data_IF_137364912103
#
_entry.id   IF_137364912103
#
_cell.length_a   1.000
_cell.length_b   1.000
_cell.length_c   1.000
_cell.angle_alpha   90.00
_cell.angle_beta   90.00
_cell.angle_gamma   90.00
#
_symmetry.space_group_name_H-M   'P 1'
#
loop_
_entity.id
_entity.type
_entity.pdbx_description
1 polymer ?
#
# COMPACT_ATOMS: atom_id res chain seq x y z
N UNK A 1 -8.59 5.42 18.03
CA UNK A 1 -8.68 6.02 16.81
C UNK A 1 -7.69 6.34 15.69
N UNK A 2 -6.19 6.53 16.74
CA UNK A 2 -5.11 6.47 15.96
C UNK A 2 -4.73 5.34 14.93
N UNK A 3 -4.56 3.98 14.71
CA UNK A 3 -5.14 2.90 13.88
C UNK A 3 -6.09 3.64 12.94
N UNK A 4 -7.00 3.46 12.87
CA UNK A 4 -8.24 4.29 11.84
C UNK A 4 -7.50 5.20 10.94
N UNK A 5 -6.78 6.34 11.45
CA UNK A 5 -6.48 7.45 11.01
C UNK A 5 -5.30 6.62 10.10
N UNK A 6 -4.31 5.90 10.14
CA UNK A 6 -2.86 5.22 9.28
C UNK A 6 -3.65 5.00 8.15
N UNK A 7 -4.69 3.92 8.89
CA UNK A 7 -5.18 2.94 7.74
C UNK A 7 -6.36 3.73 6.62
N UNK A 8 -6.73 4.83 7.03
CA UNK A 8 -7.36 5.76 6.31
C UNK A 8 -6.51 6.71 5.60
N UNK A 9 -5.53 6.88 5.94
CA UNK A 9 -4.29 7.30 5.28
C UNK A 9 -3.90 6.85 3.85
N UNK A 10 -3.21 5.39 4.15
CA UNK A 10 -2.83 4.73 3.67
C UNK A 10 -3.52 4.04 2.35
N UNK A 11 -4.96 3.90 2.49
CA UNK A 11 -5.92 3.73 1.52
C UNK A 11 -6.23 4.99 0.68
N UNK A 12 -6.20 6.41 1.01
CA UNK A 12 -6.29 7.56 0.33
C UNK A 12 -4.90 8.03 -0.17
N UNK A 13 -4.21 6.89 0.23
CA UNK A 13 -2.27 7.50 -0.24
C UNK A 13 -2.73 6.18 -2.32
N UNK A 14 -3.12 5.35 -2.06
CA UNK A 14 -3.35 3.92 -3.01
C UNK A 14 -4.17 4.63 -3.91
N UNK A 15 -5.22 5.40 -3.10
CA UNK A 15 -6.04 5.79 -4.25
C UNK A 15 -5.53 7.15 -5.11
N UNK A 16 -4.76 7.59 -4.62
CA UNK A 16 -4.71 9.29 -5.18
C UNK A 16 -3.14 9.08 -5.99
N UNK A 17 -2.06 8.05 -5.65
CA UNK A 17 -0.80 7.41 -6.55
C UNK A 17 -2.01 7.01 -7.92
N UNK A 18 -2.98 6.01 -7.30
CA UNK A 18 -3.84 5.43 -8.61
C UNK A 18 -4.35 6.27 -9.79
N UNK A 19 -4.68 7.09 -9.27
CA UNK A 19 -5.65 8.36 -9.87
C UNK A 19 -4.46 9.22 -10.62
N UNK A 20 -3.09 9.47 -10.17
CA UNK A 20 -1.92 10.27 -10.78
C UNK A 20 -1.54 9.43 -11.57
N UNK A 21 -1.28 7.72 -11.61
CA UNK A 21 -0.75 6.82 -12.75
C UNK A 21 -1.54 7.01 -14.08
N UNK A 22 -2.97 6.53 -13.64
CA UNK A 22 -4.33 6.68 -14.96
C UNK A 22 -4.28 8.26 -15.40
N UNK A 23 -3.66 8.96 -14.72
CA UNK A 23 -3.83 10.27 -15.55
C UNK A 23 -3.07 10.27 -16.53
N UNK A 24 -1.32 10.01 -15.81
CA UNK A 24 -0.57 10.20 -16.48
C UNK A 24 -0.29 8.87 -17.28
N UNK A 25 -1.28 7.84 -17.65
CA UNK A 25 -0.90 6.92 -18.70
C UNK A 25 -2.11 7.06 -19.95
N UNK A 26 -2.87 7.65 -19.59
CA UNK A 26 -3.79 8.93 -20.49
C UNK A 26 -2.88 9.90 -21.32
N UNK A 27 -2.38 10.57 -20.60
CA UNK A 27 -1.40 11.59 -21.36
C UNK A 27 -0.03 11.22 -21.79
N UNK A 28 -0.17 9.90 -21.93
CA UNK A 28 1.32 8.83 -22.73
C UNK A 28 1.38 9.38 -24.12
N UNK A 29 2.47 9.46 -25.29
CA UNK A 29 2.01 9.82 -26.28
C UNK A 29 1.84 8.24 -27.14
N UNK A 30 2.51 7.22 -26.34
CA UNK A 30 2.88 5.77 -26.97
C UNK A 30 1.65 4.61 -26.63
N UNK A 31 1.35 4.34 -25.05
CA UNK A 31 0.58 3.58 -24.83
C UNK A 31 -0.74 4.47 -24.13
N UNK A 32 -2.00 4.70 -24.23
CA UNK A 32 -2.59 5.28 -23.24
C UNK A 32 -3.65 3.89 -22.68
N UNK A 33 -2.54 3.61 -21.45
CA UNK A 33 -3.05 2.59 -20.56
C UNK A 33 -2.55 2.82 -18.94
N UNK A 34 -3.24 2.35 -18.16
CA UNK A 34 -3.10 1.84 -17.16
C UNK A 34 -1.75 1.23 -16.41
N UNK A 35 -0.27 1.90 -16.42
CA UNK A 35 0.83 1.47 -15.83
C UNK A 35 0.92 0.49 -14.54
N UNK A 36 0.38 -0.55 -14.64
CA UNK A 36 0.06 -1.44 -13.37
C UNK A 36 1.90 -1.13 -12.30
N UNK A 37 2.76 -1.35 -13.05
CA UNK A 37 4.29 -1.61 -12.52
C UNK A 37 4.36 0.08 -11.33
N UNK A 38 4.16 0.82 -12.25
CA UNK A 38 4.33 2.22 -11.21
C UNK A 38 3.30 1.88 -9.92
N UNK A 39 2.20 1.79 -10.38
CA UNK A 39 1.38 2.08 -8.93
C UNK A 39 1.52 0.93 -8.34
N UNK A 40 2.07 0.00 -8.74
CA UNK A 40 2.60 -1.13 -7.33
C UNK A 40 3.91 -0.37 -7.18
N UNK A 41 4.55 0.18 -7.52
CA UNK A 41 5.86 0.77 -6.48
C UNK A 41 6.00 1.59 -6.03
N UNK A 42 5.11 2.81 -6.43
CA UNK A 42 5.24 3.95 -5.92
C UNK A 42 3.70 4.21 -4.59
N UNK A 43 2.66 3.18 -5.52
CA UNK A 43 1.43 3.15 -4.68
C UNK A 43 1.32 2.32 -3.49
N UNK A 44 1.45 1.11 -3.79
CA UNK A 44 0.77 0.31 -3.02
C UNK A 44 1.75 -0.18 -1.97
N UNK A 45 3.16 -0.65 -2.86
CA UNK A 45 4.23 -0.95 -1.82
C UNK A 45 4.83 0.31 -0.87
N UNK A 46 4.53 1.65 -0.92
CA UNK A 46 4.71 2.20 0.06
C UNK A 46 3.92 1.98 1.48
N UNK A 47 2.29 2.39 0.49
CA UNK A 47 1.17 1.79 1.75
C UNK A 47 1.56 0.33 2.69
N UNK A 48 1.66 -0.66 2.06
CA UNK A 48 1.77 -1.44 3.00
C UNK A 48 3.04 -1.85 3.92
N UNK A 49 4.98 -1.16 3.22
CA UNK A 49 6.00 -1.29 3.74
C UNK A 49 6.17 -0.79 5.23
N UNK A 50 5.19 0.23 5.92
CA UNK A 50 5.44 0.18 7.02
C UNK A 50 4.56 -0.65 8.04
N UNK A 51 3.58 -1.50 7.78
CA UNK A 51 2.80 -2.61 8.50
C UNK A 51 3.83 -3.63 8.30
N UNK A 52 4.21 -3.66 7.13
CA UNK A 52 5.00 -5.43 7.02
C UNK A 52 6.45 -4.85 7.93
N UNK A 53 7.31 -3.79 8.23
CA UNK A 53 8.43 -3.21 9.03
C UNK A 53 8.06 -3.63 10.33
N UNK A 54 6.61 -3.10 10.69
CA UNK A 54 6.10 -2.95 12.44
C UNK A 54 6.14 -4.71 12.09
N UNK A 55 5.89 -5.55 11.42
CA UNK A 55 5.56 -6.72 12.14
C UNK A 55 6.39 -7.43 12.22
N UNK A 56 8.04 -7.11 10.88
CA UNK A 56 9.13 -7.74 11.10
C UNK A 56 9.96 -7.39 12.53
N UNK A 57 9.58 -6.42 13.10
CA UNK A 57 10.28 -6.17 13.90
C UNK A 57 9.53 -6.46 15.64
N UNK A 58 8.46 -6.87 15.52
CA UNK A 58 7.84 -7.50 16.53
C UNK A 58 7.46 -8.74 15.97
N UNK A 59 8.12 -9.77 16.41
CA UNK A 59 8.14 -10.84 15.92
C UNK A 59 6.68 -12.02 16.72
N UNK A 60 7.20 -11.52 18.02
CA UNK A 60 6.44 -12.16 19.21
C UNK A 60 4.98 -11.78 18.98
N UNK A 61 4.66 -11.03 18.39
CA UNK A 61 2.85 -10.36 17.59
C UNK A 61 2.25 -11.63 16.65
N UNK A 62 3.53 -11.72 16.02
CA UNK A 62 2.76 -12.83 15.35
C UNK A 62 2.83 -14.01 15.71
N UNK A 63 3.85 -14.57 16.72
CA UNK A 63 3.88 -15.88 17.24
C UNK A 63 2.51 -16.11 18.23
N UNK A 64 2.48 -14.79 18.95
CA UNK A 64 1.00 -15.07 20.21
C UNK A 64 -0.11 -15.07 19.34
N UNK A 65 -0.29 -14.58 17.78
CA UNK A 65 -1.28 -14.62 17.10
C UNK A 65 -1.88 -15.61 16.54
N UNK A 66 -0.45 -16.57 16.11
CA UNK A 66 -0.54 -18.01 15.55
C UNK A 66 -0.87 -19.25 16.81
N UNK A 67 -0.30 -19.10 17.88
CA UNK A 67 -0.26 -19.93 19.23
C UNK A 67 -1.72 -19.38 19.63
N UNK A 68 -2.23 -18.44 19.72
CA UNK A 68 -3.67 -18.68 20.20
C UNK A 68 -5.19 -18.92 19.16
N UNK A 69 -4.50 -19.37 17.75
CA UNK A 69 -5.53 -20.21 16.94
C UNK A 69 -5.17 -21.24 16.78
N UNK A 70 -4.14 -22.05 17.78
CA UNK A 70 -4.01 -23.55 18.00
C UNK A 70 -4.91 -24.14 19.85
#
# INVERSE_FOLDING_TARGET
MRRKIFFTLSLIWVILVGYLVWANGLASPDKKAFRWDEWIWFGFVPAIAPYLFYLIWKPEYIKNFLDKKK
#
